data_IF_143690536044
#
_entry.id   IF_143690536044
#
_cell.length_a   1.000
_cell.length_b   1.000
_cell.length_c   1.000
_cell.angle_alpha   90.00
_cell.angle_beta   90.00
_cell.angle_gamma   90.00
#
_symmetry.space_group_name_H-M   'P 1'
#
loop_
_entity.id
_entity.type
_entity.pdbx_description
1 polymer ?
#
# COMPACT_ATOMS: atom_id res chain seq x y z
N UNK A 1 0.70 9.04 -6.38
CA UNK A 1 1.24 8.14 -6.25
C UNK A 1 1.79 9.00 -4.56
N UNK A 2 1.98 8.73 -3.27
CA UNK A 2 2.13 8.83 -2.15
C UNK A 2 2.46 7.76 -1.24
N UNK A 3 4.04 8.31 -0.66
CA UNK A 3 4.25 7.34 0.20
C UNK A 3 4.45 8.08 1.75
N UNK A 4 3.25 7.41 2.77
CA UNK A 4 3.96 8.12 3.96
C UNK A 4 4.18 6.95 4.99
N UNK A 5 5.30 7.65 5.45
CA UNK A 5 5.92 6.49 7.06
C UNK A 5 5.30 6.91 8.03
N UNK A 6 4.67 6.00 8.50
CA UNK A 6 3.54 6.26 9.76
C UNK A 6 4.24 5.23 11.10
N UNK A 7 5.57 5.42 10.83
CA UNK A 7 6.30 4.43 12.55
C UNK A 7 7.27 3.80 11.98
N UNK A 8 7.67 3.28 12.97
CA UNK A 8 8.70 2.11 12.85
C UNK A 8 7.78 1.05 12.27
N UNK A 9 8.23 0.09 11.02
CA UNK A 9 7.47 -0.88 10.70
C UNK A 9 6.10 -0.57 9.88
N UNK A 10 6.02 0.16 9.64
CA UNK A 10 4.30 0.69 9.13
C UNK A 10 4.49 1.47 7.73
N UNK A 11 3.74 1.46 6.62
CA UNK A 11 4.08 2.25 5.71
C UNK A 11 2.57 2.73 5.06
N UNK A 12 2.29 3.33 4.87
CA UNK A 12 1.07 3.89 3.75
C UNK A 12 1.00 4.59 2.90
N UNK A 13 0.75 3.71 1.72
CA UNK A 13 0.89 4.03 0.07
C UNK A 13 -0.20 4.36 -0.52
N UNK A 14 -0.83 5.50 -1.35
CA UNK A 14 -2.02 5.73 -1.91
C UNK A 14 -1.55 5.58 -3.33
N UNK A 15 -2.44 5.00 -3.70
CA UNK A 15 -2.08 5.14 -5.34
C UNK A 15 -3.48 4.81 -6.04
N UNK A 16 -3.08 5.22 -7.64
CA UNK A 16 -4.06 5.84 -8.11
C UNK A 16 -4.98 4.72 -9.21
N UNK A 17 -4.14 3.30 -9.35
CA UNK A 17 -4.22 2.40 -10.19
C UNK A 17 -4.07 0.98 -9.83
N UNK A 18 -4.93 0.17 -10.22
CA UNK A 18 -5.29 -1.80 -9.70
C UNK A 18 -3.62 -1.97 -10.32
N UNK A 19 -2.92 -1.53 -11.14
CA UNK A 19 -1.90 -2.25 -11.24
C UNK A 19 -0.62 -1.05 -10.15
N UNK A 20 -0.62 -0.09 -10.28
CA UNK A 20 0.43 0.12 -9.03
C UNK A 20 0.14 -0.94 -7.88
N UNK A 21 -1.39 -0.59 -7.31
CA UNK A 21 -1.14 -1.54 -6.02
C UNK A 21 -1.29 -2.85 -6.07
N UNK A 22 -1.63 -3.56 -7.30
CA UNK A 22 -0.99 -5.19 -7.41
C UNK A 22 0.52 -5.20 -7.33
N UNK A 23 1.02 -4.26 -7.81
CA UNK A 23 2.13 -4.50 -7.78
C UNK A 23 2.96 -3.97 -6.55
N UNK A 24 2.60 -2.64 -5.56
CA UNK A 24 3.42 -2.59 -3.96
C UNK A 24 2.60 -3.85 -3.44
N UNK A 25 1.51 -3.94 -3.42
CA UNK A 25 1.17 -5.48 -2.45
C UNK A 25 1.97 -6.71 -2.96
N UNK A 26 1.97 -6.81 -3.88
CA UNK A 26 3.12 -7.73 -4.18
C UNK A 26 4.60 -7.56 -3.69
N UNK A 27 5.05 -6.71 -4.10
CA UNK A 27 6.53 -6.51 -3.74
C UNK A 27 6.64 -6.63 -1.87
N UNK A 28 5.68 -5.50 -0.87
CA UNK A 28 5.46 -5.97 -0.20
C UNK A 28 5.59 -7.44 0.83
N UNK A 29 4.40 -8.33 0.02
CA UNK A 29 4.28 -9.27 0.59
C UNK A 29 5.60 -10.11 0.46
N UNK A 30 6.73 -9.78 -0.47
CA UNK A 30 7.65 -10.75 -0.63
C UNK A 30 8.70 -10.44 -0.26
N UNK A 31 8.58 -8.89 0.38
CA UNK A 31 9.45 -8.35 1.61
C UNK A 31 9.25 -8.96 2.84
N UNK A 32 7.88 -9.59 3.23
CA UNK A 32 7.46 -10.25 4.30
C UNK A 32 6.68 -9.26 5.45
N UNK A 33 6.26 -8.37 4.65
CA UNK A 33 5.14 -6.96 4.76
C UNK A 33 4.12 -7.88 5.09
N UNK A 34 2.79 -7.36 6.30
CA UNK A 34 1.20 -7.11 5.92
C UNK A 34 0.86 -6.51 5.23
N UNK A 35 -0.11 -6.37 4.29
CA UNK A 35 -0.72 -5.70 3.22
C UNK A 35 -2.01 -5.57 3.10
N UNK A 36 -2.18 -4.45 3.46
CA UNK A 36 -4.11 -4.22 3.73
C UNK A 36 -4.48 -2.85 2.86
N UNK A 37 -4.99 -3.52 1.91
CA UNK A 37 -5.66 -2.32 0.50
C UNK A 37 -7.40 -2.15 0.92
N UNK A 38 -7.47 -0.95 0.77
CA UNK A 38 -8.87 -0.50 1.08
C UNK A 38 -8.98 0.44 -0.30
N UNK A 39 -9.98 0.86 -0.63
CA UNK A 39 -10.65 1.15 -2.05
C UNK A 39 -11.04 2.22 -1.61
N UNK A 40 -10.85 3.48 -2.01
CA UNK A 40 -11.51 5.22 -1.48
C UNK A 40 -12.00 5.35 -2.79
N UNK A 41 -13.28 6.65 -2.45
CA UNK A 41 -14.35 6.64 -3.18
C UNK A 41 -13.67 7.55 -4.99
N UNK A 42 -12.47 8.28 -4.48
CA UNK A 42 -12.18 8.60 -5.93
C UNK A 42 -11.84 7.60 -7.01
N UNK A 43 -11.55 6.38 -6.51
CA UNK A 43 -10.82 5.82 -7.42
C UNK A 43 -9.05 5.44 -6.97
N UNK A 44 -8.94 5.76 -5.80
CA UNK A 44 -7.58 5.85 -5.29
C UNK A 44 -7.57 4.01 -4.15
N UNK A 45 -6.54 4.06 -3.79
CA UNK A 45 -6.44 2.42 -3.49
C UNK A 45 -5.46 3.25 -2.40
N UNK A 46 -5.87 2.74 -1.22
CA UNK A 46 -4.95 2.87 0.22
C UNK A 46 -4.00 1.58 0.58
N UNK A 47 -2.95 1.81 0.67
CA UNK A 47 -2.35 0.43 1.08
C UNK A 47 -1.58 0.70 2.46
N UNK A 48 -1.68 0.03 3.16
CA UNK A 48 -1.23 -0.20 4.62
C UNK A 48 -0.69 -1.00 4.59
N UNK A 49 0.93 -1.34 5.44
CA UNK A 49 1.86 -2.09 4.93
C UNK A 49 2.44 -2.25 6.62
N UNK A 50 2.98 -3.17 7.16
CA UNK A 50 2.95 -3.63 8.70
C UNK A 50 4.31 -4.65 8.73
N UNK A 51 5.07 -4.38 9.65
CA UNK A 51 6.43 -5.40 9.68
C UNK A 51 6.17 -5.99 11.04
#
# INVERSE_FOLDING_TARGET
>A
QALLNMGTGKLEVLVDSGTSRDNVSRMAANAGWRVQVETLPDGVFRLVMEK
#
